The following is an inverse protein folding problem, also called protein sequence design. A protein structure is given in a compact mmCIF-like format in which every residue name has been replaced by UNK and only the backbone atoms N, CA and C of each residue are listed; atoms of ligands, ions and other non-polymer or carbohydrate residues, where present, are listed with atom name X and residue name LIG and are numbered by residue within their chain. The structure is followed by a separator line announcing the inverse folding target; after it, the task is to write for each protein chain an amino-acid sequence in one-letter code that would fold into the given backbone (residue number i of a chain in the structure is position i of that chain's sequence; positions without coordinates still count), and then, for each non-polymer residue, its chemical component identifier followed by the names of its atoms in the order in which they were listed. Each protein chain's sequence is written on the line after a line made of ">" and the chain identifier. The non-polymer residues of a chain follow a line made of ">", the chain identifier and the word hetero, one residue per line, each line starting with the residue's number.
data_IF_119424359464
#
_entry.id   IF_119424359464
#
_cell.length_a   1.000
_cell.length_b   1.000
_cell.length_c   1.000
_cell.angle_alpha   90.00
_cell.angle_beta   90.00
_cell.angle_gamma   90.00
#
_symmetry.space_group_name_H-M   'P 1'
#
loop_
_entity.id
_entity.type
_entity.pdbx_description
1 polymer ?
#
# COMPACT_ATOMS: atom_id res chain seq x y z
N UNK A 1 54.60 -52.37 2.57
CA UNK A 1 54.01 -51.52 1.90
C UNK A 1 52.75 -50.93 1.88
N UNK A 2 53.07 -49.66 2.67
CA UNK A 2 52.01 -49.07 3.62
C UNK A 2 51.16 -47.86 2.30
N UNK A 3 49.58 -47.94 2.09
CA UNK A 3 48.95 -47.16 1.49
C UNK A 3 48.59 -46.21 2.91
N UNK A 4 48.36 -45.07 2.78
CA UNK A 4 48.08 -44.00 3.61
C UNK A 4 46.49 -43.59 2.84
N UNK A 5 45.27 -44.01 3.91
CA UNK A 5 44.49 -43.63 3.03
C UNK A 5 44.04 -42.03 3.91
N UNK A 6 43.96 -40.83 2.66
CA UNK A 6 43.80 -39.64 2.87
C UNK A 6 42.47 -39.79 3.18
N UNK A 7 42.02 -38.65 4.57
CA UNK A 7 40.70 -38.41 4.69
C UNK A 7 40.27 -37.46 4.01
N UNK A 8 39.19 -37.56 3.27
CA UNK A 8 38.45 -36.47 2.31
C UNK A 8 37.95 -35.43 3.50
N UNK A 9 38.18 -33.86 3.26
CA UNK A 9 37.39 -33.16 4.24
C UNK A 9 36.40 -33.22 4.06
N UNK A 10 35.78 -33.14 5.94
CA UNK A 10 34.35 -33.25 5.84
C UNK A 10 33.58 -31.72 5.00
N UNK A 11 33.01 -31.76 4.23
CA UNK A 11 32.51 -30.48 3.72
C UNK A 11 31.53 -30.35 4.64
N UNK A 12 30.88 -29.57 5.77
CA UNK A 12 30.01 -28.80 7.01
C UNK A 12 29.15 -28.52 5.28
N UNK A 13 27.86 -29.31 5.61
CA UNK A 13 27.13 -29.05 4.67
C UNK A 13 26.20 -27.46 5.36
N UNK A 14 26.43 -26.59 4.97
CA UNK A 14 25.79 -25.09 5.11
C UNK A 14 24.18 -25.84 5.63
N UNK A 15 23.19 -25.20 6.55
CA UNK A 15 21.90 -24.99 6.65
C UNK A 15 21.21 -24.99 5.55
N UNK A 16 19.92 -25.27 5.77
CA UNK A 16 19.17 -25.29 4.70
C UNK A 16 18.96 -23.95 4.22
N UNK A 17 19.05 -22.50 5.20
CA UNK A 17 18.95 -21.43 4.63
C UNK A 17 20.27 -20.81 4.06
N UNK A 18 21.27 -21.71 3.88
CA UNK A 18 22.81 -21.11 3.06
C UNK A 18 22.48 -21.24 1.80
N UNK A 19 21.31 -22.04 1.31
CA UNK A 19 20.97 -22.26 0.01
C UNK A 19 20.42 -21.66 -0.88
N UNK A 20 19.43 -20.37 -0.20
CA UNK A 20 18.45 -19.40 -0.60
C UNK A 20 19.33 -18.07 -0.91
N UNK A 21 18.94 -17.21 -1.81
CA UNK A 21 19.61 -16.09 -1.83
C UNK A 21 19.36 -15.18 -0.88
N UNK A 22 20.79 -14.05 -0.74
CA UNK A 22 20.55 -13.53 0.46
C UNK A 22 19.03 -12.65 0.52
N UNK A 23 19.12 -11.76 -0.53
CA UNK A 23 17.50 -10.72 -0.80
C UNK A 23 16.38 -11.75 -0.21
N UNK A 24 16.14 -13.30 -0.27
CA UNK A 24 14.98 -13.14 0.07
C UNK A 24 15.41 -13.95 1.61
N UNK A 25 16.77 -13.81 2.74
CA UNK A 25 16.52 -13.95 3.58
C UNK A 25 16.41 -12.27 4.35
N UNK A 26 16.73 -11.19 4.07
CA UNK A 26 16.53 -10.22 4.15
C UNK A 26 14.99 -9.39 4.52
N UNK A 27 14.02 -10.16 3.51
CA UNK A 27 12.92 -10.49 3.76
C UNK A 27 11.81 -11.02 5.23
N UNK A 28 11.92 -9.87 5.85
CA UNK A 28 10.69 -10.17 6.91
C UNK A 28 9.39 -10.34 6.57
N UNK A 29 8.64 -11.80 7.42
CA UNK A 29 7.48 -11.47 7.21
C UNK A 29 6.37 -10.09 7.85
N UNK A 30 5.61 -10.03 6.77
CA UNK A 30 4.93 -8.87 7.08
C UNK A 30 4.02 -9.11 8.40
N UNK A 31 4.40 -8.01 9.40
CA UNK A 31 3.76 -8.35 10.44
C UNK A 31 1.91 -8.12 10.58
N UNK A 32 1.59 -7.29 9.45
CA UNK A 32 0.12 -7.89 8.93
C UNK A 32 -0.30 -9.10 9.12
N UNK A 33 0.44 -9.98 8.13
CA UNK A 33 0.06 -11.02 7.30
C UNK A 33 0.06 -12.03 8.80
N UNK A 34 0.82 -11.50 9.65
CA UNK A 34 1.54 -12.98 11.39
C UNK A 34 -0.11 -12.64 11.93
N UNK A 35 -1.17 -11.33 11.78
CA UNK A 35 -2.35 -11.36 12.50
C UNK A 35 -3.56 -11.96 11.92
N UNK A 36 -3.37 -11.86 10.63
CA UNK A 36 -4.44 -12.59 9.71
C UNK A 36 -3.86 -14.37 10.47
N UNK A 37 -3.10 -14.86 10.35
CA UNK A 37 -2.58 -15.94 10.68
C UNK A 37 -3.18 -16.63 12.04
N UNK A 38 -2.78 -15.74 13.12
CA UNK A 38 -3.19 -15.93 14.40
C UNK A 38 -4.73 -15.60 14.51
N UNK A 39 -5.36 -14.67 13.37
CA UNK A 39 -6.81 -14.99 13.80
C UNK A 39 -7.54 -16.27 13.16
N UNK A 40 -6.95 -16.43 11.96
CA UNK A 40 -7.29 -17.86 11.19
C UNK A 40 -7.26 -19.30 11.78
N UNK A 41 -6.02 -19.27 13.13
CA UNK A 41 -5.78 -20.45 13.86
C UNK A 41 -6.86 -20.55 15.15
N UNK A 42 -7.07 -18.78 15.79
CA UNK A 42 -8.15 -19.45 16.38
C UNK A 42 -9.61 -19.21 16.36
N UNK A 43 -9.64 -19.34 15.00
CA UNK A 43 -11.41 -19.07 14.73
C UNK A 43 -11.49 -20.78 14.72
N UNK A 44 -10.57 -21.31 13.90
CA UNK A 44 -10.28 -22.59 14.02
C UNK A 44 -10.39 -23.64 14.93
N UNK A 45 -9.50 -23.32 15.92
CA UNK A 45 -9.36 -23.61 17.23
C UNK A 45 -10.62 -23.63 18.37
N UNK A 46 -11.58 -21.94 17.79
CA UNK A 46 -12.27 -22.03 18.89
C UNK A 46 -13.86 -22.36 17.81
N UNK A 47 -13.96 -22.38 16.55
CA UNK A 47 -15.21 -23.07 15.94
C UNK A 47 -15.94 -21.46 16.03
N UNK A 48 -17.69 -21.67 16.00
CA UNK A 48 -18.72 -20.87 16.48
C UNK A 48 -18.70 -20.37 17.98
N UNK A 49 -17.40 -20.58 18.57
CA UNK A 49 -17.35 -19.57 19.97
C UNK A 49 -17.16 -18.63 20.11
N UNK A 50 -16.35 -18.21 19.03
CA UNK A 50 -15.76 -16.75 18.66
C UNK A 50 -16.45 -16.18 17.66
N UNK A 51 -17.08 -14.99 18.13
CA UNK A 51 -17.72 -14.27 16.90
C UNK A 51 -15.95 -12.95 16.88
N UNK A 52 -15.38 -12.99 16.08
CA UNK A 52 -14.57 -12.31 15.48
C UNK A 52 -14.54 -10.98 14.55
N UNK A 53 -14.38 -9.81 15.20
CA UNK A 53 -14.38 -8.34 14.24
C UNK A 53 -12.98 -7.62 13.66
N UNK A 54 -13.23 -8.26 11.94
CA UNK A 54 -11.85 -8.16 11.69
C UNK A 54 -11.95 -6.65 11.12
N UNK A 55 -10.69 -6.24 11.55
CA UNK A 55 -10.48 -4.65 11.49
C UNK A 55 -8.99 -4.45 10.74
N UNK A 56 -8.30 -5.54 10.15
CA UNK A 56 -6.92 -5.65 9.84
C UNK A 56 -6.76 -5.50 8.30
N UNK A 57 -8.01 -5.43 7.47
CA UNK A 57 -7.96 -5.74 6.04
C UNK A 57 -8.00 -4.51 5.30
N UNK A 58 -6.90 -4.65 4.52
CA UNK A 58 -6.63 -3.16 3.80
C UNK A 58 -7.11 -3.66 2.28
N UNK A 59 -8.42 -3.63 1.99
CA UNK A 59 -9.51 -3.63 1.21
C UNK A 59 -10.88 -3.42 1.29
N UNK A 60 -11.58 -2.12 0.37
CA UNK A 60 -12.62 -2.08 0.10
C UNK A 60 -13.80 -3.51 0.95
N UNK A 61 -14.83 -3.49 1.57
CA UNK A 61 -16.02 -4.21 1.58
C UNK A 61 -17.23 -4.48 0.77
N UNK A 62 -17.05 -3.84 -0.10
CA UNK A 62 -17.90 -3.46 -1.50
C UNK A 62 -17.90 -4.55 -2.83
N UNK A 63 -18.74 -5.28 -3.09
CA UNK A 63 -18.42 -5.73 -4.64
C UNK A 63 -17.89 -4.96 -5.26
N UNK A 64 -17.32 -5.24 -6.55
CA UNK A 64 -16.95 -4.41 -8.11
C UNK A 64 -18.71 -4.62 -8.34
N UNK A 65 -18.82 -3.35 -9.06
CA UNK A 65 -20.21 -3.30 -9.48
C UNK A 65 -20.51 -3.98 -10.85
N UNK A 66 -21.63 -4.42 -10.63
CA UNK A 66 -21.96 -5.81 -11.46
C UNK A 66 -21.85 -5.08 -13.17
N UNK A 67 -21.98 -3.76 -13.92
CA UNK A 67 -21.62 -3.25 -14.65
C UNK A 67 -20.19 -3.58 -15.46
N UNK A 68 -18.86 -3.39 -14.39
CA UNK A 68 -17.62 -3.76 -14.23
C UNK A 68 -17.22 -5.27 -14.19
N UNK A 69 -18.22 -6.35 -13.47
CA UNK A 69 -17.76 -7.39 -13.85
C UNK A 69 -18.72 -7.97 -15.21
N UNK A 70 -19.49 -7.76 -15.66
CA UNK A 70 -20.32 -8.20 -16.81
C UNK A 70 -19.80 -7.49 -18.12
N UNK A 71 -18.73 -6.29 -18.06
CA UNK A 71 -17.61 -6.07 -19.09
C UNK A 71 -16.70 -7.08 -19.37
N UNK A 72 -15.77 -7.54 -17.93
CA UNK A 72 -15.23 -8.49 -18.03
C UNK A 72 -15.91 -10.15 -19.22
N UNK A 73 -16.63 -10.53 -18.29
CA UNK A 73 -17.12 -11.76 -18.90
C UNK A 73 -17.91 -11.46 -20.32
N UNK A 74 -18.44 -10.37 -20.58
CA UNK A 74 -18.27 -10.38 -22.05
C UNK A 74 -17.34 -10.32 -23.02
N UNK A 75 -16.17 -9.73 -22.31
CA UNK A 75 -15.05 -9.38 -23.22
C UNK A 75 -14.71 -10.90 -23.54
N UNK A 76 -14.95 -12.00 -22.05
CA UNK A 76 -14.46 -13.21 -22.28
C UNK A 76 -15.20 -14.18 -23.59
N UNK A 77 -15.97 -14.10 -23.24
CA UNK A 77 -16.93 -15.17 -23.67
C UNK A 77 -17.29 -14.67 -25.45
N UNK A 78 -16.37 -13.35 -26.03
CA UNK A 78 -16.60 -12.39 -27.21
C UNK A 78 -15.00 -12.57 -28.04
N UNK A 79 -13.94 -13.46 -27.21
CA UNK A 79 -12.61 -14.10 -27.15
C UNK A 79 -11.51 -13.02 -26.96
N UNK A 80 -11.79 -12.41 -26.14
CA UNK A 80 -10.54 -11.45 -25.48
C UNK A 80 -9.95 -12.18 -24.19
N UNK A 81 -9.64 -13.79 -24.95
CA UNK A 81 -8.99 -14.59 -23.57
C UNK A 81 -6.84 -14.83 -24.71
N UNK A 82 -6.50 -13.53 -25.29
CA UNK A 82 -5.37 -14.35 -25.12
C UNK A 82 -4.23 -12.73 -24.97
N UNK A 83 -3.22 -12.95 -24.78
CA UNK A 83 -2.00 -11.93 -24.71
C UNK A 83 -2.43 -10.25 -25.91
N UNK A 84 -2.44 -9.59 -24.95
CA UNK A 84 -2.43 -8.30 -25.20
C UNK A 84 -1.00 -7.34 -25.29
N UNK A 85 -0.77 -6.71 -25.79
CA UNK A 85 0.42 -5.68 -25.50
C UNK A 85 0.94 -5.67 -24.55
N UNK A 86 2.48 -5.50 -24.14
CA UNK A 86 2.97 -5.61 -22.86
C UNK A 86 2.05 -4.45 -21.94
N UNK A 87 2.62 -3.24 -22.75
CA UNK A 87 2.06 -2.18 -22.20
C UNK A 87 0.31 -1.92 -22.01
N UNK A 88 -0.43 -3.07 -22.45
CA UNK A 88 -1.97 -3.21 -21.57
C UNK A 88 -2.65 -2.69 -23.07
N UNK A 89 -4.02 -3.21 -23.30
CA UNK A 89 -4.41 -2.64 -24.02
C UNK A 89 -4.48 -1.35 -24.32
N UNK A 90 -4.59 -0.97 -25.75
CA UNK A 90 -4.96 0.72 -26.35
C UNK A 90 -5.95 1.65 -25.87
N UNK A 91 -7.40 0.87 -25.52
CA UNK A 91 -7.87 1.95 -24.98
C UNK A 91 -8.65 1.88 -23.45
N UNK A 92 -7.76 0.50 -22.58
CA UNK A 92 -7.46 1.33 -21.30
C UNK A 92 -6.79 2.01 -21.47
N UNK A 93 -5.46 2.30 -21.52
CA UNK A 93 -4.37 3.14 -21.82
C UNK A 93 -4.99 4.67 -22.17
N UNK A 94 -6.02 4.81 -23.35
CA UNK A 94 -6.53 6.13 -23.28
C UNK A 94 -7.28 6.60 -22.89
N UNK A 95 -8.19 5.86 -21.96
CA UNK A 95 -9.12 5.67 -21.24
C UNK A 95 -8.42 6.31 -19.63
N UNK A 96 -7.22 5.69 -19.18
CA UNK A 96 -6.18 6.28 -17.87
C UNK A 96 -6.02 7.58 -18.60
N UNK A 97 -5.48 8.03 -19.27
CA UNK A 97 -5.10 9.42 -19.94
C UNK A 97 -6.33 10.10 -20.00
N UNK A 98 -7.23 9.63 -20.59
CA UNK A 98 -8.47 10.89 -20.67
C UNK A 98 -8.97 11.18 -19.22
N UNK A 99 -8.70 10.41 -18.20
CA UNK A 99 -9.13 10.32 -16.67
C UNK A 99 -8.44 11.05 -15.95
N UNK A 100 -7.18 11.20 -16.25
CA UNK A 100 -5.77 12.14 -15.54
C UNK A 100 -6.21 13.61 -15.97
N UNK A 101 -6.10 13.43 -17.58
CA UNK A 101 -6.55 14.77 -18.20
C UNK A 101 -7.96 15.65 -17.69
N UNK A 102 -9.01 14.72 -17.47
CA UNK A 102 -10.62 15.32 -17.10
C UNK A 102 -10.44 15.86 -15.92
N UNK A 103 -9.05 15.31 -14.38
CA UNK A 103 -8.99 15.46 -13.35
C UNK A 103 -8.24 16.99 -13.13
N UNK A 104 -7.77 16.95 -14.67
CA UNK A 104 -7.16 19.02 -14.83
C UNK A 104 -5.68 18.72 -14.38
N UNK A 105 -5.13 17.85 -13.99
CA UNK A 105 -3.85 17.74 -13.00
C UNK A 105 -2.86 17.31 -13.80
N UNK A 106 -3.32 16.00 -14.66
CA UNK A 106 -1.93 15.62 -15.71
C UNK A 106 -2.08 15.19 -17.26
N UNK A 107 -1.14 15.39 -18.03
CA UNK A 107 -1.33 14.89 -19.46
C UNK A 107 -0.56 14.11 -19.68
N UNK A 108 -0.99 12.65 -20.10
CA UNK A 108 -0.16 11.68 -20.39
C UNK A 108 -0.13 11.09 -22.01
N UNK A 109 1.05 10.81 -22.46
CA UNK A 109 0.51 10.18 -23.69
C UNK A 109 0.54 8.68 -23.45
N UNK A 110 -0.41 8.24 -23.88
CA UNK A 110 -0.78 6.74 -23.40
C UNK A 110 0.34 5.62 -24.43
N UNK A 111 0.55 6.23 -25.54
CA UNK A 111 1.26 5.26 -25.88
C UNK A 111 2.76 5.29 -25.34
N UNK A 112 3.40 6.21 -25.03
CA UNK A 112 4.87 6.11 -24.66
C UNK A 112 4.50 6.29 -23.47
N UNK A 113 4.01 7.17 -22.59
CA UNK A 113 4.21 7.41 -20.86
C UNK A 113 3.38 6.84 -19.75
N UNK A 114 2.66 5.74 -20.42
CA UNK A 114 2.27 4.64 -19.77
C UNK A 114 2.07 2.99 -19.66
N UNK A 115 2.12 2.50 -19.06
CA UNK A 115 2.09 0.78 -18.41
C UNK A 115 1.13 0.31 -17.76
N UNK A 116 -0.01 -0.53 -18.19
CA UNK A 116 -1.09 -1.08 -17.25
C UNK A 116 -0.42 -2.19 -16.71
N UNK A 117 -0.51 -2.65 -15.46
CA UNK A 117 -0.42 -3.49 -14.88
C UNK A 117 -0.92 -4.49 -13.51
N UNK A 118 -0.37 -5.77 -13.27
CA UNK A 118 -1.17 -6.57 -12.52
C UNK A 118 -1.30 -5.72 -11.04
N UNK A 119 -1.89 -4.70 -10.77
CA UNK A 119 -2.17 -4.26 -9.66
C UNK A 119 -1.01 -2.87 -9.63
N UNK A 120 -1.34 -2.21 -8.48
CA UNK A 120 -0.06 -1.40 -8.13
C UNK A 120 1.16 -1.54 -7.37
N UNK A 121 0.89 -2.93 -6.96
CA UNK A 121 2.32 -3.89 -6.14
C UNK A 121 3.03 -4.24 -7.17
N UNK A 122 2.54 -4.82 -8.36
CA UNK A 122 3.75 -5.05 -9.58
C UNK A 122 4.07 -3.52 -10.40
N UNK A 123 3.37 -2.29 -10.62
CA UNK A 123 3.86 -1.33 -10.63
C UNK A 123 5.03 -0.63 -9.67
N UNK A 124 4.78 -0.58 -8.48
CA UNK A 124 5.79 -0.64 -7.52
C UNK A 124 6.98 -0.87 -8.13
N UNK A 125 6.98 -2.34 -7.88
CA UNK A 125 8.14 -3.57 -8.29
C UNK A 125 8.61 -3.14 -9.47
N UNK A 126 8.27 -2.73 -10.91
CA UNK A 126 8.98 -2.57 -12.35
C UNK A 126 9.33 -0.81 -11.68
N UNK A 127 9.01 0.21 -11.02
CA UNK A 127 9.75 1.17 -10.56
C UNK A 127 11.39 0.96 -10.07
N UNK A 128 10.62 0.05 -9.06
CA UNK A 128 11.81 -0.05 -8.19
C UNK A 128 12.97 -0.73 -8.90
N UNK A 129 12.73 -1.74 -9.83
CA UNK A 129 13.75 -2.64 -10.18
C UNK A 129 14.60 -1.38 -12.00
N UNK A 130 13.76 -0.76 -12.27
CA UNK A 130 14.14 0.17 -12.75
C UNK A 130 15.37 1.06 -12.99
N UNK A 131 14.94 1.28 -11.60
CA UNK A 131 15.61 3.03 -11.35
C UNK A 131 16.48 2.92 -9.98
N UNK A 132 16.42 1.39 -9.05
CA UNK A 132 17.38 1.34 -8.40
C UNK A 132 18.63 0.19 -8.52
N UNK A 133 19.92 0.67 -8.05
CA UNK A 133 20.91 -0.14 -8.52
C UNK A 133 21.13 -0.95 -6.98
N UNK A 134 22.12 -2.51 -7.19
CA UNK A 134 22.59 -2.94 -6.09
C UNK A 134 22.97 -1.54 -4.92
N UNK A 135 22.92 -1.64 -3.74
CA UNK A 135 23.13 -0.98 -2.74
C UNK A 135 23.11 0.40 -2.84
N UNK A 136 22.21 0.99 -3.57
CA UNK A 136 21.38 2.44 -3.96
C UNK A 136 20.02 2.50 -2.77
N UNK A 137 20.27 3.76 -2.11
CA UNK A 137 19.14 3.89 -1.09
C UNK A 137 17.83 3.96 -1.74
N UNK A 138 16.50 3.51 -1.12
CA UNK A 138 15.26 4.08 -1.06
C UNK A 138 14.53 4.91 -0.31
N UNK A 139 14.87 6.33 -0.18
CA UNK A 139 13.85 6.57 1.16
C UNK A 139 12.40 6.67 0.95
N UNK A 140 11.99 5.91 2.04
CA UNK A 140 10.62 5.75 2.71
C UNK A 140 10.04 6.42 4.17
N UNK A 141 8.95 7.26 3.68
CA UNK A 141 8.46 8.07 4.87
C UNK A 141 7.99 6.49 5.72
N UNK A 142 7.97 6.69 6.83
CA UNK A 142 7.18 5.74 7.77
C UNK A 142 6.43 6.67 8.99
N UNK A 143 5.51 5.98 9.44
CA UNK A 143 4.75 4.73 9.16
C UNK A 143 4.53 4.57 7.89
N UNK A 144 4.20 3.01 6.91
CA UNK A 144 4.70 3.30 5.99
C UNK A 144 3.99 1.91 5.30
N UNK A 145 2.92 1.61 4.33
CA UNK A 145 2.81 -0.12 4.05
C UNK A 145 4.29 -0.73 3.70
N UNK A 146 4.76 -1.89 4.24
CA UNK A 146 5.64 -2.32 4.12
C UNK A 146 6.50 -3.24 2.69
N UNK A 147 5.47 -2.97 1.52
CA UNK A 147 6.21 -3.31 0.45
C UNK A 147 7.16 -2.94 -0.20
N UNK A 148 7.58 -0.80 0.07
CA UNK A 148 8.48 -0.17 -0.85
C UNK A 148 10.16 -0.91 0.03
N UNK A 149 9.81 -0.75 1.28
CA UNK A 149 11.15 -1.44 1.95
C UNK A 149 11.52 -2.96 1.46
N UNK A 150 10.36 -3.73 1.45
CA UNK A 150 10.53 -4.77 1.11
C UNK A 150 11.44 -4.77 -0.49
N UNK A 151 10.74 -4.15 -1.05
CA UNK A 151 10.94 -4.45 -2.80
C UNK A 151 12.31 -3.78 -3.14
N UNK A 152 12.15 -2.97 -2.20
CA UNK A 152 14.16 -2.00 -2.16
C UNK A 152 14.92 -3.06 -1.92
N UNK A 153 14.50 -4.10 -0.74
CA UNK A 153 15.69 -5.23 -0.44
C UNK A 153 15.66 -6.05 -1.64
N UNK A 154 14.16 -6.74 -2.41
CA UNK A 154 14.41 -7.24 -3.16
C UNK A 154 15.67 -7.05 -4.75
N UNK A 155 15.43 -5.82 -4.69
CA UNK A 155 16.29 -5.06 -5.63
C UNK A 155 17.50 -5.14 -5.29
N UNK A 156 18.43 -5.46 -4.34
CA UNK A 156 19.47 -5.29 -3.28
C UNK A 156 20.12 -4.21 -3.29
N UNK A 157 18.49 -3.15 -2.84
CA UNK A 157 18.93 -1.53 -2.54
C UNK A 157 19.02 -1.68 -1.20
N UNK A 158 18.90 -0.72 -0.73
CA UNK A 158 18.66 0.05 0.65
C UNK A 158 17.64 0.86 1.40
N UNK A 159 16.71 0.44 2.05
CA UNK A 159 15.97 1.03 2.29
C UNK A 159 16.40 2.36 3.34
N UNK A 160 16.33 3.58 3.09
CA UNK A 160 16.14 4.50 4.37
C UNK A 160 15.20 5.42 4.70
N UNK A 161 14.63 4.63 6.55
CA UNK A 161 12.99 4.34 6.83
C UNK A 161 13.05 6.02 7.59
N UNK A 162 12.32 7.30 7.38
CA UNK A 162 12.32 8.23 8.06
C UNK A 162 11.07 8.83 8.74
N UNK A 163 11.24 8.05 10.00
CA UNK A 163 9.94 8.52 10.33
C UNK A 163 9.17 9.99 10.82
N UNK A 164 8.06 9.87 9.83
CA UNK A 164 7.13 11.18 10.95
C UNK A 164 6.59 11.20 11.96
N UNK A 165 6.90 12.40 12.51
CA UNK A 165 6.51 12.72 13.92
C UNK A 165 5.24 12.23 14.66
N UNK A 166 4.98 11.22 15.42
CA UNK A 166 3.63 10.55 16.31
C UNK A 166 3.13 12.19 16.76
N UNK A 167 3.56 12.97 17.39
CA UNK A 167 3.16 13.81 18.16
C UNK A 167 2.11 14.62 17.61
N UNK A 168 2.26 14.92 16.15
CA UNK A 168 2.21 15.51 15.03
C UNK A 168 1.43 15.26 14.28
N UNK A 169 0.56 13.73 14.62
CA UNK A 169 -0.29 13.11 13.73
C UNK A 169 0.32 12.77 12.70
N UNK A 170 1.65 12.16 12.62
CA UNK A 170 2.52 11.68 11.41
C UNK A 170 1.79 12.70 10.02
N UNK A 171 1.56 13.78 10.53
CA UNK A 171 2.03 14.68 9.21
C UNK A 171 3.03 14.96 8.31
N UNK A 172 3.35 15.09 7.22
CA UNK A 172 4.05 14.48 5.98
C UNK A 172 5.28 16.08 6.29
N UNK A 173 6.63 15.45 6.70
CA UNK A 173 7.38 16.25 7.16
C UNK A 173 8.85 16.35 5.84
N UNK A 174 8.55 17.21 5.12
CA UNK A 174 9.12 17.63 3.58
C UNK A 174 10.44 18.07 3.96
N UNK A 175 11.03 18.47 5.34
CA UNK A 175 12.18 19.02 5.58
C UNK A 175 12.81 17.50 6.21
N UNK A 176 12.91 16.61 6.56
CA UNK A 176 12.90 15.39 7.09
C UNK A 176 13.22 14.45 5.99
N UNK A 177 12.10 14.07 4.78
CA UNK A 177 12.68 13.99 4.18
C UNK A 177 13.63 14.26 3.09
N UNK A 178 13.92 15.32 3.07
CA UNK A 178 14.64 16.47 2.35
C UNK A 178 15.89 16.04 2.74
N UNK A 179 16.42 16.19 3.86
CA UNK A 179 17.73 16.03 4.72
C UNK A 179 17.92 14.51 4.64
N UNK A 180 16.82 13.38 4.46
CA UNK A 180 17.89 11.90 3.98
C UNK A 180 17.97 11.54 2.70
N UNK A 181 17.72 12.56 1.33
CA UNK A 181 17.75 12.58 0.01
C UNK A 181 19.30 12.85 -0.05
N UNK A 182 20.24 11.97 -0.37
CA UNK A 182 21.88 11.94 -0.92
C UNK A 182 22.20 11.80 -2.12
N UNK A 183 24.02 11.68 -2.21
CA UNK A 183 23.61 10.95 -3.88
C UNK A 183 24.20 9.76 -4.25
N UNK A 184 23.44 8.69 -2.84
CA UNK A 184 23.10 7.62 -3.04
C UNK A 184 21.95 7.03 -3.55
N UNK A 185 21.28 8.22 -2.78
CA UNK A 185 19.47 7.96 -3.29
C UNK A 185 18.86 7.85 -4.51
N UNK A 186 18.65 6.28 -4.90
CA UNK A 186 17.84 6.20 -6.30
C UNK A 186 16.68 6.56 -6.03
N UNK A 187 15.86 6.77 -5.53
CA UNK A 187 14.24 6.58 -4.97
C UNK A 187 14.04 7.16 -3.60
N UNK A 188 12.64 8.12 -3.85
CA UNK A 188 12.15 8.23 -2.85
C UNK A 188 10.55 8.16 -2.80
N UNK A 189 10.04 6.95 -1.85
CA UNK A 189 8.33 6.81 -2.23
C UNK A 189 7.52 7.68 -1.52
N UNK A 190 6.41 8.56 -2.23
CA UNK A 190 5.93 9.22 -1.60
C UNK A 190 4.18 8.49 -1.73
N UNK A 191 3.70 8.07 -0.72
CA UNK A 191 2.23 7.22 -1.03
C UNK A 191 1.41 8.11 -0.26
N UNK A 192 0.26 8.98 -1.10
CA UNK A 192 -0.28 9.76 -0.42
C UNK A 192 -2.28 9.65 -1.34
N UNK A 193 -3.21 9.79 -0.61
CA UNK A 193 -2.98 9.26 0.77
C UNK A 193 -2.24 7.87 1.50
N UNK A 194 -1.51 8.31 2.98
CA UNK A 194 -0.88 7.39 3.49
C UNK A 194 -1.48 5.92 4.09
N UNK A 195 -0.71 5.03 3.87
CA UNK A 195 -1.14 3.53 4.44
C UNK A 195 -0.16 3.31 5.49
N UNK A 196 -0.18 3.67 7.18
CA UNK A 196 -1.81 3.39 7.83
C UNK A 196 -2.30 4.55 7.66
N UNK A 197 -1.77 5.77 7.87
CA UNK A 197 -2.10 6.53 8.73
C UNK A 197 -3.46 7.96 7.92
N UNK A 198 -3.58 7.77 6.90
CA UNK A 198 -4.68 8.45 6.58
C UNK A 198 -4.11 10.02 5.45
N UNK A 199 -2.79 10.30 6.26
CA UNK A 199 -2.73 11.84 5.98
C UNK A 199 -1.78 11.97 4.44
N UNK A 200 -2.75 12.81 3.76
CA UNK A 200 -1.88 13.63 2.46
C UNK A 200 -1.24 14.47 2.20
N UNK A 201 -0.07 14.29 1.43
CA UNK A 201 1.06 15.37 0.81
C UNK A 201 0.37 16.84 0.71
N UNK A 202 1.14 17.67 1.26
CA UNK A 202 0.65 19.55 1.37
C UNK A 202 1.32 19.39 -0.57
N UNK A 203 0.83 20.76 -1.41
CA UNK A 203 1.22 20.38 -2.73
C UNK A 203 2.98 21.49 -2.52
N UNK A 204 3.43 22.18 -1.40
CA UNK A 204 4.47 22.80 -0.84
C UNK A 204 5.49 21.60 -0.16
N UNK A 205 5.13 20.88 0.45
CA UNK A 205 5.94 19.51 0.44
C UNK A 205 6.16 18.83 -0.82
N UNK A 206 5.38 17.85 -1.70
CA UNK A 206 5.57 17.64 -2.61
C UNK A 206 5.95 18.25 -3.40
N UNK A 207 6.44 19.28 -3.52
CA UNK A 207 7.31 20.39 -4.54
C UNK A 207 8.70 20.21 -4.22
N UNK A 208 8.72 20.82 -2.81
CA UNK A 208 10.26 20.32 -2.02
C UNK A 208 10.70 19.12 -2.31
N UNK A 209 10.27 17.85 -1.83
CA UNK A 209 10.45 16.96 -2.14
C UNK A 209 11.09 16.50 -3.87
N UNK A 210 10.37 16.90 -4.29
CA UNK A 210 10.21 16.35 -5.87
C UNK A 210 12.13 16.98 -6.40
N UNK A 211 11.67 18.74 -6.02
CA UNK A 211 12.61 19.41 -6.58
C UNK A 211 14.50 18.45 -6.01
N UNK A 212 14.08 18.35 -3.97
CA UNK A 212 15.51 17.48 -3.73
C UNK A 212 16.00 16.01 -4.29
N UNK A 213 15.17 15.51 -4.58
CA UNK A 213 15.11 14.63 -5.33
C UNK A 213 15.62 14.44 -6.97
N UNK A 214 15.30 15.52 -7.54
CA UNK A 214 15.80 16.19 -9.02
C UNK A 214 17.24 16.50 -8.66
N UNK A 215 17.56 17.47 -7.81
CA UNK A 215 19.28 18.13 -7.26
C UNK A 215 20.05 16.67 -7.18
N UNK A 216 19.61 14.94 -6.61
CA UNK A 216 20.39 13.95 -6.78
C UNK A 216 19.79 13.12 -7.83
N UNK A 217 19.61 13.44 -8.74
CA UNK A 217 19.18 12.64 -9.74
C UNK A 217 18.39 11.18 -9.69
N UNK A 218 17.85 11.22 -8.05
CA UNK A 218 16.61 10.60 -7.45
C UNK A 218 15.24 10.68 -8.43
N UNK A 219 14.65 9.39 -8.53
CA UNK A 219 12.69 9.29 -8.75
C UNK A 219 12.04 9.50 -7.68
N UNK A 220 10.96 10.34 -7.78
CA UNK A 220 10.20 9.82 -7.10
C UNK A 220 8.75 8.78 -7.38
N UNK A 221 8.63 7.63 -6.57
CA UNK A 221 7.57 7.08 -7.00
C UNK A 221 6.81 7.03 -5.96
N UNK A 222 5.77 7.83 -6.57
CA UNK A 222 4.00 8.28 -6.32
C UNK A 222 3.27 7.67 -6.11
N UNK A 223 3.00 6.67 -5.18
CA UNK A 223 1.64 5.81 -4.69
C UNK A 223 0.43 6.72 -4.32
N UNK A 224 -0.65 6.77 -5.65
CA UNK A 224 -1.76 7.39 -5.53
C UNK A 224 -2.94 6.70 -5.19
N UNK A 225 -2.30 5.65 -5.03
CA UNK A 225 -3.85 4.15 -4.89
C UNK A 225 -5.11 4.57 -3.91
N UNK A 226 -4.94 5.81 -2.96
CA UNK A 226 -5.64 5.86 -2.30
C UNK A 226 -6.30 7.88 -2.80
N UNK A 227 -5.70 8.42 -3.67
CA UNK A 227 -6.16 9.67 -4.05
C UNK A 227 -7.32 9.81 -4.15
N UNK A 228 -8.28 8.67 -4.68
CA UNK A 228 -9.54 8.99 -5.24
C UNK A 228 -10.74 8.17 -3.50
N UNK A 229 -10.13 8.29 -3.09
CA UNK A 229 -10.21 7.90 -1.61
C UNK A 229 -10.20 8.51 -0.30
N UNK A 230 -10.44 10.21 -0.96
CA UNK A 230 -10.46 11.34 0.07
C UNK A 230 -11.69 11.52 0.24
N UNK A 231 -11.87 12.54 1.53
CA UNK A 231 -12.93 13.27 1.90
C UNK A 231 -13.20 14.48 1.90
N UNK A 232 -12.44 15.13 2.06
CA UNK A 232 -12.94 16.69 2.26
C UNK A 232 -12.08 16.72 1.23
N UNK A 233 -10.73 17.32 0.69
CA UNK A 233 -10.10 17.94 -0.74
C UNK A 233 -9.38 16.69 -1.25
N UNK A 234 -9.09 16.80 -2.01
CA UNK A 234 -8.40 15.56 -3.18
C UNK A 234 -7.14 16.34 -3.29
N UNK A 235 -6.35 15.72 -2.99
CA UNK A 235 -4.94 15.81 -2.95
C UNK A 235 -4.55 16.22 -4.32
N UNK A 236 -3.35 16.79 -4.71
CA UNK A 236 -2.45 17.03 -6.25
C UNK A 236 -1.94 15.95 -6.62
N UNK A 237 -1.73 15.05 -7.54
CA UNK A 237 -0.82 14.81 -7.84
C UNK A 237 0.03 14.99 -7.76
N UNK A 238 1.32 14.21 -7.75
CA UNK A 238 2.93 14.36 -6.98
C UNK A 238 3.34 14.78 -8.54
N UNK A 239 2.92 14.32 -9.69
CA UNK A 239 3.60 14.60 -11.19
C UNK A 239 2.76 16.14 -11.61
N UNK A 240 2.02 16.41 -11.10
CA UNK A 240 1.13 18.00 -11.46
C UNK A 240 1.56 18.87 -10.51
N UNK A 241 2.14 19.10 -9.12
CA UNK A 241 3.05 20.00 -9.01
C UNK A 241 4.14 20.86 -9.51
N UNK A 242 5.01 19.64 -9.13
CA UNK A 242 6.54 20.35 -9.67
C UNK A 242 6.67 20.27 -10.84
N UNK A 243 7.61 21.32 -11.15
CA UNK A 243 8.80 21.87 -12.53
C UNK A 243 9.25 20.28 -12.97
N UNK A 244 8.95 19.75 -12.39
CA UNK A 244 10.34 17.84 -12.58
C UNK A 244 9.48 16.81 -12.56
N UNK A 245 8.20 16.84 -13.81
CA UNK A 245 7.91 15.91 -14.12
C UNK A 245 8.77 14.47 -14.51
N UNK A 246 9.66 15.05 -14.66
CA UNK A 246 10.86 13.95 -15.79
C UNK A 246 11.71 13.24 -14.63
N UNK A 247 11.14 12.75 -13.16
CA UNK A 247 11.76 12.39 -11.90
C UNK A 247 10.51 11.66 -10.96
N UNK A 248 9.27 11.61 -12.09
CA UNK A 248 7.49 11.07 -10.96
C UNK A 248 7.65 10.05 -12.06
N UNK A 249 7.31 9.06 -10.95
CA UNK A 249 6.96 7.88 -11.41
C UNK A 249 5.44 7.80 -10.55
N UNK A 250 3.95 7.89 -11.25
CA UNK A 250 3.11 7.88 -10.57
C UNK A 250 2.64 6.33 -10.63
N UNK A 251 2.19 6.29 -9.78
CA UNK A 251 1.51 4.66 -9.60
C UNK A 251 0.29 4.59 -9.17
N UNK A 252 -0.88 3.98 -9.66
CA UNK A 252 -2.11 3.83 -9.37
C UNK A 252 -2.79 2.63 -9.88
N UNK A 253 -3.98 2.03 -9.12
CA UNK A 253 -4.88 0.85 -8.99
C UNK A 253 -6.21 1.11 -8.93
N UNK A 254 -6.80 0.47 -9.86
CA UNK A 254 -8.16 0.11 -9.59
C UNK A 254 -8.68 -0.95 -8.43
N UNK A 255 -7.97 -1.01 -7.66
CA UNK A 255 -7.89 -2.00 -6.51
C UNK A 255 -8.97 -1.42 -5.06
N UNK A 256 -8.64 -0.41 -4.89
CA UNK A 256 -9.67 0.81 -4.25
C UNK A 256 -10.37 1.39 -4.12
N UNK A 257 -10.43 2.44 -5.29
CA UNK A 257 -11.29 3.39 -5.40
C UNK A 257 -12.28 2.76 -6.16
N UNK A 258 -12.27 1.57 -6.68
CA UNK A 258 -13.22 0.69 -7.82
C UNK A 258 -13.56 -0.42 -7.47
N UNK A 259 -12.76 -0.93 -5.92
CA UNK A 259 -13.44 -2.06 -5.60
C UNK A 259 -12.73 -3.39 -6.33
N UNK A 260 -11.67 -3.30 -7.19
CA UNK A 260 -11.28 -4.38 -7.76
C UNK A 260 -10.12 -4.96 -7.09
N UNK A 261 -10.08 -5.46 -6.02
CA UNK A 261 -8.34 -5.70 -5.40
C UNK A 261 -7.98 -7.03 -5.81
N UNK A 262 -9.14 -8.41 -6.38
CA UNK A 262 -9.11 -8.98 -6.91
C UNK A 262 -8.66 -9.15 -8.76
N UNK A 263 -9.34 -8.43 -9.39
CA UNK A 263 -8.96 -8.16 -10.68
C UNK A 263 -7.57 -8.28 -10.91
N UNK A 264 -6.49 -7.49 -10.08
CA UNK A 264 -5.28 -7.19 -10.35
C UNK A 264 -4.93 -6.32 -11.42
N UNK A 265 -5.79 -4.80 -11.87
CA UNK A 265 -5.41 -3.88 -12.36
C UNK A 265 -4.47 -2.57 -11.87
N UNK A 266 -3.44 -2.40 -12.12
CA UNK A 266 -3.01 -0.89 -11.98
C UNK A 266 -2.61 -0.49 -13.13
N UNK A 267 -1.70 0.99 -13.00
CA UNK A 267 -0.89 1.39 -13.94
C UNK A 267 -0.17 2.15 -13.53
N UNK A 268 1.45 2.22 -13.90
CA UNK A 268 2.37 2.74 -14.00
C UNK A 268 2.39 4.40 -15.04
N UNK A 269 2.84 5.60 -14.79
CA UNK A 269 3.12 6.84 -15.91
C UNK A 269 4.38 7.22 -15.30
N UNK A 270 5.24 8.24 -16.03
CA UNK A 270 6.53 8.94 -15.97
C UNK A 270 7.16 9.10 -17.76
N UNK A 271 8.37 9.38 -17.34
CA UNK A 271 9.33 9.78 -18.66
C UNK A 271 8.83 8.39 -19.95
N UNK A 272 8.80 9.39 -21.45
CA UNK A 272 9.08 7.79 -21.96
C UNK A 272 10.28 7.20 -21.75
N UNK A 273 10.85 7.46 -21.86
CA UNK A 273 12.68 6.70 -21.82
C UNK A 273 12.55 5.50 -20.70
N UNK A 274 11.94 6.28 -19.37
CA UNK A 274 11.63 4.95 -18.08
C UNK A 274 11.16 3.95 -18.61
N UNK A 275 9.50 4.79 -19.07
CA UNK A 275 8.34 3.44 -18.74
C UNK A 275 8.86 2.78 -20.32
N UNK A 276 9.41 2.61 -20.78
CA UNK A 276 10.11 1.79 -22.28
C UNK A 276 10.74 0.87 -21.61
N UNK A 277 11.68 1.40 -20.57
CA UNK A 277 12.19 0.52 -19.69
C UNK A 277 11.58 -0.73 -18.82
N UNK A 278 10.78 0.27 -18.19
CA UNK A 278 9.45 -0.67 -17.33
C UNK A 278 8.84 -1.79 -18.22
N UNK A 279 8.61 -1.00 -19.66
CA UNK A 279 7.30 -2.35 -20.10
C UNK A 279 8.56 -3.25 -20.76
N UNK A 280 10.29 -3.42 -20.97
CA UNK A 280 10.88 -4.40 -20.97
C UNK A 280 10.71 -5.65 -19.82
N UNK A 281 10.89 -4.82 -18.63
CA UNK A 281 10.74 -6.00 -17.25
C UNK A 281 9.48 -6.37 -16.77
N UNK A 282 8.67 -5.95 -17.86
CA UNK A 282 7.24 -6.15 -17.35
C UNK A 282 6.77 -7.64 -18.42
N UNK A 283 7.64 -7.17 -19.68
CA UNK A 283 7.35 -8.02 -20.64
C UNK A 283 8.44 -9.87 -20.37
N UNK A 284 8.85 -9.41 -19.39
CA UNK A 284 9.86 -10.60 -19.16
C UNK A 284 9.34 -11.05 -17.34
N UNK A 285 8.23 -10.54 -16.82
CA UNK A 285 8.31 -10.97 -15.49
C UNK A 285 6.74 -11.56 -16.03
N UNK A 286 6.21 -10.44 -16.89
CA UNK A 286 4.45 -11.07 -16.38
C UNK A 286 4.11 -11.13 -17.78
N UNK A 287 4.52 -10.61 -18.71
CA UNK A 287 4.09 -10.87 -20.04
C UNK A 287 2.80 -9.51 -20.61
N UNK A 288 1.72 -9.62 -19.82
CA UNK A 288 0.86 -8.78 -20.06
C UNK A 288 -0.09 -8.81 -19.00
N UNK A 289 -1.08 -7.60 -18.80
CA UNK A 289 -2.42 -8.20 -17.57
C UNK A 289 -3.38 -8.93 -17.95
N UNK A 290 -4.46 -10.04 -17.24
CA UNK A 290 -5.05 -10.45 -17.55
C UNK A 290 -6.21 -9.66 -18.74
N UNK A 291 -6.33 -9.88 -20.08
CA UNK A 291 -7.14 -9.31 -20.86
C UNK A 291 -9.22 -8.99 -20.31
N UNK A 292 -9.58 -10.18 -19.69
CA UNK A 292 -11.23 -9.31 -19.53
C UNK A 292 -10.56 -8.40 -17.95
N UNK A 293 -9.86 -9.03 -17.40
CA UNK A 293 -9.64 -7.57 -16.45
C UNK A 293 -9.45 -6.08 -16.59
N UNK A 294 -8.76 -5.73 -17.78
CA UNK A 294 -8.38 -4.82 -18.51
C UNK A 294 -9.59 -4.24 -19.18
N UNK A 295 -10.67 -4.86 -19.75
CA UNK A 295 -11.93 -4.76 -20.26
C UNK A 295 -12.86 -4.20 -18.74
N UNK A 296 -13.19 -5.00 -17.79
CA UNK A 296 -13.52 -4.21 -16.42
C UNK A 296 -12.40 -3.19 -16.39
N UNK A 297 -11.34 -3.15 -16.07
CA UNK A 297 -11.09 -1.70 -16.12
C UNK A 297 -11.21 -0.46 -16.98
N UNK A 298 -11.41 -0.56 -18.20
CA UNK A 298 -12.41 -0.04 -19.32
C UNK A 298 -13.45 0.46 -18.49
N UNK A 299 -14.10 -0.29 -18.27
CA UNK A 299 -15.52 0.08 -17.75
C UNK A 299 -15.84 0.34 -16.39
N UNK A 300 -14.86 0.55 -15.35
CA UNK A 300 -14.69 1.04 -13.99
C UNK A 300 -14.71 2.47 -14.85
N UNK A 301 -13.99 2.88 -15.61
CA UNK A 301 -13.62 4.73 -16.13
C UNK A 301 -14.49 5.07 -16.77
N UNK A 302 -15.02 4.54 -17.75
CA UNK A 302 -16.10 4.81 -18.54
C UNK A 302 -17.25 4.66 -18.19
N UNK A 303 -17.78 3.72 -17.66
CA UNK A 303 -19.26 3.29 -17.09
C UNK A 303 -19.28 4.27 -16.01
N UNK A 304 -20.97 3.80 -15.27
CA UNK A 304 -21.50 4.70 -14.08
C UNK A 304 -20.64 4.81 -13.18
N UNK A 305 -20.36 6.01 -12.94
CA UNK A 305 -19.52 6.54 -11.34
C UNK A 305 -20.39 6.25 -10.19
N UNK A 306 -21.91 6.31 -10.39
CA UNK A 306 -22.33 6.16 -9.19
C UNK A 306 -22.20 4.98 -8.08
N UNK A 307 -22.04 4.26 -8.34
CA UNK A 307 -21.62 2.90 -7.29
C UNK A 307 -19.91 3.53 -6.59
N UNK A 308 -19.09 3.85 -7.23
CA UNK A 308 -18.22 4.37 -6.64
C UNK A 308 -18.21 5.53 -5.65
N UNK A 309 -19.03 6.38 -5.86
CA UNK A 309 -19.33 7.73 -5.05
C UNK A 309 -19.96 7.41 -4.17
N UNK A 310 -21.13 6.27 -3.99
CA UNK A 310 -21.76 6.09 -2.98
C UNK A 310 -20.80 5.26 -1.64
N UNK A 311 -19.80 4.62 -2.38
CA UNK A 311 -18.82 3.80 -1.49
C UNK A 311 -17.69 4.45 -1.11
N UNK A 312 -17.55 5.92 -1.81
CA UNK A 312 -16.61 6.98 -0.73
C UNK A 312 -17.31 7.26 0.01
N UNK A 313 -19.01 8.61 -0.63
CA UNK A 313 -19.70 8.80 0.70
C UNK A 313 -19.58 7.61 1.84
N UNK A 314 -19.68 6.47 1.66
CA UNK A 314 -20.18 5.46 2.59
C UNK A 314 -18.48 5.45 3.92
N UNK A 315 -17.51 5.72 3.30
CA UNK A 315 -16.30 5.42 3.73
C UNK A 315 -15.91 6.75 4.56
N UNK A 316 -16.32 8.30 3.89
CA UNK A 316 -16.34 9.56 4.87
C UNK A 316 -17.59 9.15 6.11
N UNK A 317 -18.33 8.55 6.22
CA UNK A 317 -19.53 8.49 6.68
C UNK A 317 -18.86 7.79 8.06
N UNK A 318 -18.30 6.28 7.88
CA UNK A 318 -17.33 5.55 8.44
C UNK A 318 -15.88 6.22 9.40
N UNK A 319 -15.44 7.04 8.36
CA UNK A 319 -14.26 7.60 8.93
C UNK A 319 -15.03 8.83 10.05
N UNK A 320 -16.25 9.55 9.86
CA UNK A 320 -16.24 10.59 10.79
C UNK A 320 -16.63 9.72 12.45
N UNK A 321 -17.59 8.43 12.09
CA UNK A 321 -18.27 7.94 13.03
C UNK A 321 -16.79 7.39 13.68
N UNK A 322 -16.03 6.70 13.38
CA UNK A 322 -14.57 5.99 14.13
C UNK A 322 -13.70 7.03 14.66
N UNK A 323 -13.51 7.94 13.97
CA UNK A 323 -13.00 9.05 14.42
C UNK A 323 -13.74 9.39 15.90
N UNK A 324 -14.62 10.06 15.80
CA UNK A 324 -15.68 10.28 16.62
C UNK A 324 -15.85 9.69 18.14
N UNK A 325 -15.69 8.66 17.79
CA UNK A 325 -15.63 7.12 18.58
C UNK A 325 -14.37 7.16 19.97
N UNK A 326 -13.00 7.03 18.79
CA UNK A 326 -11.45 7.29 19.37
C UNK A 326 -11.29 8.59 20.27
N UNK A 327 -11.61 9.57 19.80
CA UNK A 327 -11.77 10.87 20.65
C UNK A 327 -12.36 10.99 21.37
N UNK A 328 -13.49 10.02 21.79
CA UNK A 328 -14.23 10.12 23.26
C UNK A 328 -13.80 9.35 24.35
N UNK A 329 -12.89 8.24 23.51
CA UNK A 329 -12.27 6.99 24.24
C UNK A 329 -10.91 7.25 25.16
N UNK A 330 -10.74 7.55 26.17
CA UNK A 330 -9.90 7.95 27.21
C UNK A 330 -8.64 7.76 26.95
N UNK A 331 -7.54 7.92 27.31
CA UNK A 331 -6.42 7.46 26.92
C UNK A 331 -5.49 6.90 25.01
N UNK A 332 -6.57 7.22 24.63
CA UNK A 332 -6.44 6.67 22.99
C UNK A 332 -6.67 7.65 22.15
N UNK A 333 -6.02 8.07 21.41
CA UNK A 333 -6.07 9.39 20.24
C UNK A 333 -5.61 9.09 18.93
N UNK A 334 -6.32 9.73 17.98
CA UNK A 334 -6.17 9.25 16.68
C UNK A 334 -5.99 10.36 15.67
N UNK A 335 -4.73 10.92 14.71
CA UNK A 335 -4.95 11.77 13.80
C UNK A 335 -6.36 11.37 12.51
N UNK A 336 -7.54 12.99 12.21
CA UNK A 336 -8.11 12.35 11.73
C UNK A 336 -7.78 12.41 10.11
N UNK A 337 -7.90 10.84 9.70
CA UNK A 337 -7.66 10.35 8.19
C UNK A 337 -7.83 11.59 7.25
N UNK A 338 -7.05 12.18 6.43
CA UNK A 338 -8.22 12.83 4.75
C UNK A 338 -8.51 11.61 3.73
N UNK A 339 -7.65 10.59 3.96
CA UNK A 339 -8.42 9.85 3.00
C UNK A 339 -8.22 8.03 3.45
N UNK A 340 -7.58 7.71 1.88
CA UNK A 340 -7.24 5.89 2.41
C UNK A 340 -8.92 5.38 3.35
N UNK A 341 -8.77 4.27 3.95
CA UNK A 341 -10.15 3.75 4.84
C UNK A 341 -9.31 3.31 6.06
N UNK A 342 -8.56 3.94 6.78
CA UNK A 342 -7.79 3.37 7.57
C UNK A 342 -7.72 4.43 8.55
N UNK A 343 -7.96 4.12 10.11
CA UNK A 343 -7.54 4.96 11.20
C UNK A 343 -6.64 4.03 11.77
N UNK A 344 -5.26 5.01 12.14
CA UNK A 344 -3.74 4.68 12.98
C UNK A 344 -3.65 5.76 14.70
N UNK A 345 -4.29 4.24 15.22
CA UNK A 345 -4.73 4.56 16.80
C UNK A 345 -3.79 4.40 17.91
N UNK A 346 -3.70 5.80 18.64
CA UNK A 346 -2.11 5.50 19.27
C UNK A 346 -3.12 4.95 20.57
N UNK A 347 -2.11 3.70 20.80
CA UNK A 347 -2.57 3.18 21.95
C UNK A 347 -1.27 2.92 22.77
N UNK A 348 -0.23 3.50 23.00
CA UNK A 348 0.56 3.65 23.49
C UNK A 348 0.85 3.97 25.21
N UNK A 349 -0.82 4.45 25.57
CA UNK A 349 -0.93 4.14 27.53
C UNK A 349 -1.32 2.45 27.89
N UNK A 350 -1.49 1.54 26.95
CA UNK A 350 -1.29 0.33 26.87
C UNK A 350 -0.34 0.07 27.61
N UNK A 351 -0.35 -1.50 28.02
CA UNK A 351 0.68 -2.28 28.28
C UNK A 351 1.54 -2.98 27.59
N UNK A 352 3.14 -2.93 27.05
CA UNK A 352 3.49 -3.79 25.89
C UNK A 352 4.03 -3.30 24.70
N UNK A 353 4.01 -3.93 23.85
CA UNK A 353 4.46 -3.56 22.57
C UNK A 353 2.60 -3.21 21.57
N UNK A 354 2.98 -2.94 20.57
CA UNK A 354 1.75 -2.57 19.62
C UNK A 354 1.35 -4.15 18.85
N UNK A 355 2.32 -5.34 18.87
CA UNK A 355 2.20 -6.43 18.46
C UNK A 355 1.56 -7.09 19.68
N UNK A 356 1.68 -7.10 21.20
CA UNK A 356 1.07 -7.28 22.74
C UNK A 356 -0.41 -7.28 22.45
N UNK A 357 -0.42 -5.86 22.66
CA UNK A 357 -1.74 -4.90 22.21
C UNK A 357 -2.87 -5.50 21.46
N UNK A 358 -1.95 -5.83 20.26
CA UNK A 358 -2.92 -6.20 19.29
C UNK A 358 -3.41 -8.08 19.31
N UNK A 359 -2.51 -8.66 20.03
CA UNK A 359 -2.79 -9.79 20.38
C UNK A 359 -3.76 -10.04 21.48
N UNK A 360 -3.73 -8.97 22.43
CA UNK A 360 -5.10 -9.09 24.01
C UNK A 360 -6.10 -8.82 22.91
N UNK A 361 -6.01 -7.38 22.21
CA UNK A 361 -7.38 -7.18 21.51
C UNK A 361 -7.95 -8.47 20.61
N UNK A 362 -7.01 -9.60 20.06
CA UNK A 362 -7.46 -10.71 19.48
C UNK A 362 -8.12 -11.82 20.42
N UNK A 363 -7.29 -12.14 21.25
CA UNK A 363 -7.68 -13.18 22.06
C UNK A 363 -8.38 -12.88 23.64
N UNK A 364 -8.79 -11.67 24.04
CA UNK A 364 -9.43 -11.51 25.06
C UNK A 364 -10.66 -10.90 24.61
N UNK A 365 -10.80 -9.75 23.70
CA UNK A 365 -11.83 -8.94 22.68
C UNK A 365 -11.99 -9.91 21.47
N UNK A 366 -11.44 -10.31 20.93
CA UNK A 366 -11.96 -10.96 19.64
C UNK A 366 -12.09 -9.78 18.49
N UNK A 367 -10.98 -8.75 18.50
CA UNK A 367 -11.02 -7.77 17.40
C UNK A 367 -9.62 -8.27 16.84
N UNK A 368 -9.70 -8.45 15.80
CA UNK A 368 -8.35 -8.29 15.02
C UNK A 368 -8.02 -7.16 14.49
N UNK A 369 -6.47 -6.62 14.50
CA UNK A 369 -6.15 -5.62 14.02
C UNK A 369 -4.92 -5.24 13.69
N UNK A 370 -4.49 -4.98 12.72
CA UNK A 370 -2.57 -4.31 12.42
C UNK A 370 -2.07 -3.58 13.63
N UNK A 371 -0.69 -4.40 13.99
CA UNK A 371 -0.22 -3.60 14.87
C UNK A 371 1.32 -2.57 14.02
N UNK A 372 1.11 -1.84 14.58
CA UNK A 372 1.56 -0.48 14.27
C UNK A 372 3.36 -0.80 13.97
N UNK A 373 3.89 -1.48 14.60
CA UNK A 373 5.52 -1.70 13.64
C UNK A 373 5.43 -2.97 13.02
N UNK A 374 4.60 -3.05 12.61
CA UNK A 374 4.37 -3.62 10.86
C UNK A 374 4.52 -3.00 10.09
N UNK A 375 4.51 -1.65 10.11
CA UNK A 375 4.44 -0.21 9.06
C UNK A 375 5.70 0.43 9.80
N UNK A 376 6.74 0.22 10.33
CA UNK A 376 8.10 0.53 10.16
C UNK A 376 8.17 0.94 12.39
N UNK A 377 9.18 1.33 12.45
CA UNK A 377 9.73 1.65 13.13
C UNK A 377 8.93 2.62 13.95
N UNK A 378 8.50 4.06 13.29
CA UNK A 378 7.75 4.90 13.74
C UNK A 378 6.16 4.57 14.08
N UNK A 379 5.95 3.37 13.58
CA UNK A 379 4.61 2.70 14.07
C UNK A 379 4.37 2.30 15.44
N UNK A 380 5.41 2.12 16.04
CA UNK A 380 5.60 1.27 17.72
C UNK A 380 4.56 2.19 18.30
N UNK A 381 3.74 1.60 19.17
CA UNK A 381 2.16 2.34 20.37
C UNK A 381 1.48 2.64 19.71
N UNK A 382 1.50 2.09 18.61
CA UNK A 382 -0.31 2.16 17.33
C UNK A 382 -0.85 0.85 16.78
N UNK A 383 -1.99 1.20 16.19
CA UNK A 383 -2.81 -0.02 15.63
C UNK A 383 -3.13 0.24 14.80
N UNK A 384 -3.34 -0.11 13.60
CA UNK A 384 -4.51 0.75 12.30
C UNK A 384 -5.29 -0.36 12.25
N UNK A 385 -6.91 0.51 11.76
CA UNK A 385 -7.49 -0.23 12.05
C UNK A 385 -8.34 -0.18 10.95
N UNK A 386 -8.69 -0.36 10.13
CA UNK A 386 -9.88 -0.62 9.00
C UNK A 386 -10.78 0.10 9.08
N UNK A 387 -12.02 0.91 8.88
CA UNK A 387 -13.12 1.15 8.38
C UNK A 387 -14.03 1.02 7.03
N UNK A 388 -13.23 -0.15 6.74
CA UNK A 388 -13.36 -0.63 5.29
C UNK A 388 -14.35 -2.14 6.01
N UNK A 389 -15.74 -1.77 6.83
CA UNK A 389 -16.38 -2.82 7.48
C UNK A 389 -17.71 -2.33 7.57
N UNK A 390 -18.97 -3.63 7.51
CA UNK A 390 -20.13 -2.62 8.30
C UNK A 390 -20.41 -1.98 9.55
N UNK A 391 -21.45 -0.84 9.40
CA UNK A 391 -21.16 0.12 10.51
C UNK A 391 -21.44 -0.85 11.84
N UNK A 392 -22.12 -1.69 12.23
CA UNK A 392 -22.25 -2.74 13.29
C UNK A 392 -21.35 -3.40 13.70
N UNK A 393 -20.41 -3.32 12.97
CA UNK A 393 -19.18 -4.55 13.25
C UNK A 393 -17.89 -2.91 13.61
N UNK A 394 -17.91 -2.39 13.12
CA UNK A 394 -17.15 -1.11 13.28
C UNK A 394 -17.37 -0.61 14.85
N UNK A 395 -18.76 -0.81 15.69
CA UNK A 395 -19.58 -0.54 16.99
C UNK A 395 -19.12 -1.43 17.60
N UNK A 396 -18.72 -2.59 17.41
CA UNK A 396 -18.60 -3.84 17.97
C UNK A 396 -17.50 -3.65 18.38
N UNK A 397 -16.38 -3.36 17.04
CA UNK A 397 -15.26 -3.44 17.26
C UNK A 397 -14.43 -2.28 18.13
N UNK A 398 -15.17 -1.19 18.03
CA UNK A 398 -14.35 0.09 19.12
C UNK A 398 -15.38 -0.05 20.64
N UNK A 399 -16.46 -0.76 20.62
CA UNK A 399 -16.92 -1.28 22.33
C UNK A 399 -15.86 -2.08 22.53
N UNK A 400 -15.31 -2.99 22.28
CA UNK A 400 -14.37 -4.05 22.66
C UNK A 400 -12.89 -3.45 22.78
N UNK A 401 -12.72 -2.50 21.94
CA UNK A 401 -11.30 -1.53 21.89
C UNK A 401 -11.21 -0.92 23.37
N UNK A 402 -12.39 -0.49 23.46
CA UNK A 402 -12.86 0.66 24.46
C UNK A 402 -12.82 -0.13 26.08
N UNK A 403 -13.88 -1.58 26.05
CA UNK A 403 -13.28 -2.07 26.86
C UNK A 403 -11.77 -3.08 27.49
N UNK A 404 -11.28 -3.13 26.64
CA UNK A 404 -9.63 -3.79 27.04
C UNK A 404 -9.46 -2.71 27.89
N UNK A 405 -9.36 -0.77 27.15
CA UNK A 405 -8.36 0.35 27.48
C UNK A 405 -9.01 0.50 29.04
N UNK A 406 -10.69 0.12 28.91
CA UNK A 406 -11.19 0.42 30.96
C UNK A 406 -10.74 -0.52 31.35
N UNK A 407 -10.05 -1.83 30.77
CA UNK A 407 -10.04 -2.90 31.76
C UNK A 407 -8.91 -2.69 32.50
N UNK A 408 -7.65 -2.10 31.81
CA UNK A 408 -6.15 -2.20 31.50
C UNK A 408 -5.69 -0.64 32.92
N UNK A 409 -6.53 0.14 32.58
CA UNK A 409 -5.80 1.47 33.33
C UNK A 409 -7.11 2.48 34.28
N UNK A 410 -8.31 1.22 34.16
CA UNK A 410 -8.74 1.85 35.43
C UNK A 410 -10.17 3.10 35.23
N UNK A 411 -10.46 3.40 34.22
CA UNK A 411 -11.60 4.37 33.94
C UNK A 411 -12.72 4.05 33.25
N UNK A 412 -13.34 4.64 34.62
CA UNK A 412 -15.22 4.39 34.87
C UNK A 412 -15.98 4.72 33.68
#
# INVERSE_FOLDING_TARGET
>A
MNRSSASEPDTERGTESDRLSGRVRDIEPQGIRVMFELAAEYERERGDEVDLVHLEFGEPDFDTPDHVVDAAFEAARDGATRYTSNAGLPALREAIAETLSADGDLTVDPESELVVTNGGVEALHLAIQTVVDPGAEVVVPTPAWPNPISQAKLADGVPVEVPMPAEEGFEPDADRIVDAIGPNTAAVTLTSPSNPTGRAYAADAIERVVEAAAEHDAYVLADEVYRQLTYDEIPPRVASVADRDDRVLSIDSFSKAYAMTGWRVGWLSGPEDVVAQIAKIHESTTSCVNTPAQHAAIEALTGPQEPFREMIAAFRSRRDYVVDRLESTPHVSVARPEGAFYAFVDVSALEGSSVDVAKRLLYEQGVVTAPGRAFGDGGEGHLRLSFANDRDRLELGLDRLEELVRTELGTE
#
